data_IF_852746120346
#
_entry.id   IF_852746120346
#
_cell.length_a   1.000
_cell.length_b   1.000
_cell.length_c   1.000
_cell.angle_alpha   90.00
_cell.angle_beta   90.00
_cell.angle_gamma   90.00
#
_symmetry.space_group_name_H-M   'P 1'
#
loop_
_entity.id
_entity.type
_entity.pdbx_description
1 polymer ?
#
# COMPACT_ATOMS: atom_id res chain seq x y z
N UNK A 1 -15.12 -13.87 -3.34
CA UNK A 1 -13.89 -13.85 -4.05
C UNK A 1 -13.29 -12.58 -3.45
N UNK A 2 -13.90 -11.51 -4.02
CA UNK A 2 -13.11 -10.19 -3.36
C UNK A 2 -12.68 -9.75 -1.96
N UNK A 3 -13.55 -9.56 -1.82
CA UNK A 3 -12.94 -9.58 0.24
C UNK A 3 -11.42 -10.47 0.49
N UNK A 4 -11.44 -11.63 0.28
CA UNK A 4 -10.58 -12.49 0.01
C UNK A 4 -9.14 -12.64 -0.40
N UNK A 5 -9.41 -11.64 -1.86
CA UNK A 5 -8.59 -11.37 -1.99
C UNK A 5 -7.68 -10.03 -1.72
N UNK A 6 -8.80 -8.94 -1.86
CA UNK A 6 -8.10 -7.67 -0.81
C UNK A 6 -7.23 -8.03 0.54
N UNK A 7 -7.68 -9.08 1.11
CA UNK A 7 -6.72 -9.53 2.51
C UNK A 7 -5.04 -10.24 1.86
N UNK A 8 -5.72 -10.98 0.78
CA UNK A 8 -4.49 -11.54 0.14
C UNK A 8 -3.19 -10.38 -0.35
N UNK A 9 -4.05 -8.85 -1.38
CA UNK A 9 -3.10 -8.18 -1.57
C UNK A 9 -2.31 -7.42 -0.28
N UNK A 10 -2.99 -7.33 0.57
CA UNK A 10 -2.18 -6.72 1.90
C UNK A 10 -1.31 -7.05 2.52
N UNK A 11 -1.32 -8.34 2.66
CA UNK A 11 -0.67 -9.73 3.05
C UNK A 11 1.11 -9.37 1.84
N UNK A 12 0.36 -9.57 0.97
CA UNK A 12 1.60 -9.47 -0.05
C UNK A 12 2.66 -8.11 0.06
N UNK A 13 1.52 -6.71 0.39
CA UNK A 13 2.56 -5.76 0.58
C UNK A 13 2.93 -5.75 1.87
N UNK A 14 2.91 -6.13 2.82
CA UNK A 14 3.39 -6.42 4.14
C UNK A 14 4.67 -6.93 3.69
N UNK A 15 4.43 -8.13 3.21
CA UNK A 15 5.65 -9.01 3.22
C UNK A 15 6.90 -8.33 2.13
N UNK A 16 6.21 -7.91 1.29
CA UNK A 16 7.21 -6.76 0.44
C UNK A 16 8.03 -5.57 1.10
N UNK A 17 7.01 -5.47 1.88
CA UNK A 17 7.58 -4.24 2.78
C UNK A 17 9.13 -4.31 3.71
N UNK A 18 8.49 -5.54 4.32
CA UNK A 18 9.33 -5.87 5.34
C UNK A 18 10.86 -6.63 4.28
N UNK A 19 10.58 -7.12 3.67
CA UNK A 19 11.79 -7.52 2.39
C UNK A 19 13.20 -6.91 1.75
N UNK A 20 12.46 -5.07 2.23
CA UNK A 20 13.77 -4.16 1.68
C UNK A 20 13.69 -3.29 2.58
N UNK A 21 14.66 -3.01 3.37
CA UNK A 21 14.64 -2.10 4.86
C UNK A 21 15.07 -0.74 3.54
N UNK A 22 14.08 0.46 3.77
CA UNK A 22 14.50 1.37 3.06
C UNK A 22 13.34 2.42 3.58
N UNK A 23 13.89 3.59 3.50
CA UNK A 23 12.86 4.77 3.80
C UNK A 23 11.39 4.39 3.54
N UNK A 24 11.26 4.18 2.28
CA UNK A 24 10.25 4.24 1.50
C UNK A 24 8.83 2.87 1.98
N UNK A 25 9.69 2.13 2.45
CA UNK A 25 8.92 0.93 3.47
C UNK A 25 8.52 1.28 4.64
N UNK A 26 8.83 2.32 5.04
CA UNK A 26 7.42 2.83 5.94
C UNK A 26 5.95 3.12 5.98
N UNK A 27 5.96 3.68 4.32
CA UNK A 27 5.01 4.34 3.94
C UNK A 27 3.99 3.41 3.29
N UNK A 28 4.56 1.97 2.91
CA UNK A 28 3.56 0.41 3.35
C UNK A 28 3.48 0.19 4.01
N UNK A 29 4.15 -0.18 5.08
CA UNK A 29 3.85 -0.52 6.81
C UNK A 29 2.75 0.27 7.33
N UNK A 30 2.63 1.68 7.28
CA UNK A 30 1.76 2.32 7.82
C UNK A 30 0.42 2.31 6.89
N UNK A 31 0.60 2.35 5.49
CA UNK A 31 -0.59 2.23 4.88
C UNK A 31 -1.35 0.37 4.92
N UNK A 32 -0.36 -0.37 4.92
CA UNK A 32 -1.31 -1.67 5.49
C UNK A 32 -2.02 -1.35 6.60
N UNK A 33 -0.91 -0.90 7.72
CA UNK A 33 -1.61 -0.97 9.44
C UNK A 33 -2.82 -0.37 9.35
N UNK A 34 -2.77 0.74 8.34
CA UNK A 34 -4.40 1.76 8.27
C UNK A 34 -5.70 0.71 8.13
N UNK A 35 -5.16 -0.12 6.94
CA UNK A 35 -6.35 -0.71 5.86
C UNK A 35 -6.31 -2.00 7.17
N UNK A 36 -5.03 -2.54 7.69
CA UNK A 36 -5.55 -3.34 8.27
C UNK A 36 -6.71 -3.76 9.69
N UNK A 37 -6.82 -1.95 10.34
CA UNK A 37 -7.65 -1.60 11.41
C UNK A 37 -8.85 -1.17 10.51
N UNK A 38 -8.84 -0.08 9.83
CA UNK A 38 -10.07 0.00 9.06
C UNK A 38 -10.98 -0.92 8.11
N UNK A 39 -9.90 -2.20 7.53
CA UNK A 39 -10.39 -2.84 6.10
C UNK A 39 -11.63 -3.05 6.32
N UNK A 40 -12.42 -3.60 7.59
CA UNK A 40 -13.68 -3.77 7.75
C UNK A 40 -14.94 -3.04 7.28
N UNK A 41 -14.74 -1.75 7.95
CA UNK A 41 -15.37 -0.79 7.60
C UNK A 41 -15.50 -0.28 6.08
N UNK A 42 -14.12 0.14 5.62
CA UNK A 42 -13.66 0.19 4.39
C UNK A 42 -14.50 -0.74 3.24
N UNK A 43 -14.14 -1.80 3.70
CA UNK A 43 -15.30 -2.79 2.57
C UNK A 43 -16.80 -2.57 2.99
N UNK A 44 -17.49 -1.93 3.74
CA UNK A 44 -18.77 -1.77 3.19
C UNK A 44 -18.87 -0.33 2.63
N UNK A 45 -17.66 0.30 2.77
CA UNK A 45 -17.79 1.89 2.04
C UNK A 45 -17.13 1.82 0.27
N UNK A 46 -17.40 2.01 -0.78
CA UNK A 46 -17.45 2.11 -2.57
C UNK A 46 -16.07 2.43 -2.32
N UNK A 47 -15.37 1.44 -3.10
CA UNK A 47 -14.13 1.08 -3.82
C UNK A 47 -13.95 2.02 -4.41
N UNK A 48 -14.18 3.19 -4.25
CA UNK A 48 -13.69 4.63 -4.78
C UNK A 48 -12.42 5.54 -3.92
N UNK A 49 -12.82 5.20 -2.10
CA UNK A 49 -11.40 5.41 -1.92
C UNK A 49 -10.47 4.52 -2.09
N UNK A 50 -10.54 3.30 -1.63
CA UNK A 50 -9.19 2.39 -2.19
C UNK A 50 -8.81 2.77 -3.39
N UNK A 51 -9.45 3.37 -4.66
CA UNK A 51 -9.12 3.52 -5.86
C UNK A 51 -7.63 4.25 -5.70
N UNK A 52 -8.42 5.80 -4.73
CA UNK A 52 -7.29 6.95 -4.66
C UNK A 52 -5.82 6.71 -3.85
N UNK A 53 -6.56 5.70 -2.63
CA UNK A 53 -5.59 5.05 -2.12
C UNK A 53 -3.84 4.38 -2.94
N UNK A 54 -4.62 3.75 -3.64
CA UNK A 54 -4.19 3.10 -5.06
C UNK A 54 -3.17 4.22 -5.76
N UNK A 55 -4.10 5.03 -6.21
CA UNK A 55 -3.65 5.92 -6.76
C UNK A 55 -2.19 6.73 -6.57
N UNK A 56 -2.41 7.08 -5.15
CA UNK A 56 -1.51 8.04 -3.76
C UNK A 56 -0.05 6.29 -3.82
N UNK A 57 -0.38 5.33 -3.53
CA UNK A 57 0.67 4.38 -3.78
C UNK A 57 1.80 4.26 -4.71
N UNK A 58 0.82 4.48 -6.15
CA UNK A 58 2.02 4.42 -7.53
C UNK A 58 2.04 6.12 -7.49
N UNK A 59 2.08 6.89 -6.93
CA UNK A 59 2.55 7.74 -7.38
C UNK A 59 4.27 7.93 -6.49
N UNK A 60 3.97 7.31 -4.96
CA UNK A 60 4.88 7.08 -4.22
C UNK A 60 5.69 6.25 -4.76
N UNK A 61 5.33 5.27 -5.01
CA UNK A 61 6.46 3.93 -6.05
C UNK A 61 7.32 5.16 -7.10
N UNK A 62 6.52 5.86 -8.01
CA UNK A 62 7.32 6.62 -8.98
C UNK A 62 8.05 7.88 -8.51
N UNK A 63 7.56 8.32 -7.01
CA UNK A 63 8.40 9.21 -6.34
C UNK A 63 10.11 8.45 -5.44
N UNK A 64 9.59 7.28 -5.18
CA UNK A 64 10.85 6.45 -5.07
C UNK A 64 12.06 6.34 -6.07
N UNK A 65 11.23 6.16 -7.61
CA UNK A 65 11.99 5.34 -8.69
C UNK A 65 12.72 6.46 -8.97
N UNK A 66 12.30 7.77 -8.81
CA UNK A 66 12.72 9.01 -9.43
C UNK A 66 13.94 9.39 -7.88
N UNK A 67 13.88 9.40 -6.96
CA UNK A 67 14.16 9.44 -5.72
C UNK A 67 16.29 9.00 -6.44
N UNK A 68 15.52 7.72 -6.01
CA UNK A 68 17.37 6.89 -6.83
C UNK A 68 17.39 7.13 -7.96
N UNK A 69 16.90 7.51 -8.59
CA UNK A 69 17.28 7.61 -9.88
C UNK A 69 18.46 8.69 -10.10
N UNK A 70 17.59 9.94 -9.54
CA UNK A 70 18.15 11.48 -9.54
C UNK A 70 19.66 11.13 -8.28
N UNK A 71 19.24 10.51 -7.23
CA UNK A 71 20.67 10.23 -6.79
C UNK A 71 22.10 9.51 -6.61
N UNK A 72 21.64 8.65 -8.05
CA UNK A 72 22.74 8.01 -9.10
C UNK A 72 23.63 8.47 -10.07
#
# INVERSE_FOLDING_TARGET
MFSYLFWFVLTIIFITGTTRISIFCMGYLVACFYFLIFGGELLLKPIKSILHYWDFLIAYNVFVITMKNILS
#
